data_IF_248285128742
#
_entry.id   IF_248285128742
#
_cell.length_a   1.000
_cell.length_b   1.000
_cell.length_c   1.000
_cell.angle_alpha   90.00
_cell.angle_beta   90.00
_cell.angle_gamma   90.00
#
_symmetry.space_group_name_H-M   'P 1'
#
loop_
_entity.id
_entity.type
_entity.pdbx_description
1 polymer ?
#
# COMPACT_ATOMS: atom_id res chain seq x y z
N UNK A 1 6.07 11.14 8.78
CA UNK A 1 6.84 9.91 8.61
C UNK A 1 7.87 10.03 7.71
N UNK A 2 8.87 9.94 8.08
CA UNK A 2 10.36 9.94 7.60
C UNK A 2 10.95 8.45 6.37
N UNK A 3 11.00 8.66 5.54
CA UNK A 3 10.81 8.04 4.27
C UNK A 3 12.64 8.13 3.76
N UNK A 4 13.87 7.47 4.34
CA UNK A 4 15.04 7.24 3.62
C UNK A 4 14.60 6.60 2.10
N UNK A 5 15.59 7.26 1.64
CA UNK A 5 15.27 7.38 -0.10
C UNK A 5 16.50 5.90 -0.32
N UNK A 6 16.07 4.77 -1.03
CA UNK A 6 16.46 3.79 -0.98
C UNK A 6 16.76 3.16 0.26
N UNK A 7 16.34 3.17 0.99
CA UNK A 7 16.37 2.02 2.22
C UNK A 7 14.88 1.40 2.46
N UNK A 8 14.58 0.39 3.25
CA UNK A 8 13.64 0.39 4.16
C UNK A 8 13.29 0.81 5.28
N UNK A 9 11.56 0.89 5.01
CA UNK A 9 11.25 1.08 6.84
C UNK A 9 10.50 0.07 7.07
N UNK A 10 10.04 0.21 8.31
CA UNK A 10 8.93 -0.28 9.09
C UNK A 10 7.64 0.73 9.12
N UNK A 11 6.41 0.07 9.09
CA UNK A 11 5.10 0.45 9.09
C UNK A 11 3.97 -0.84 10.02
N UNK A 12 3.58 -0.55 11.17
CA UNK A 12 3.17 -0.83 12.03
C UNK A 12 1.42 -1.01 11.73
N UNK A 13 1.22 -2.05 11.43
CA UNK A 13 -0.19 -2.32 10.51
C UNK A 13 -1.03 -3.53 11.86
N UNK A 14 -1.85 -3.06 12.20
CA UNK A 14 -2.91 -3.42 13.68
C UNK A 14 -4.34 -3.07 13.45
N UNK A 15 -5.31 -3.95 13.74
CA UNK A 15 -6.38 -4.00 14.13
C UNK A 15 -7.05 -2.50 15.33
N UNK A 16 -5.93 -2.03 15.94
CA UNK A 16 -6.26 -1.52 16.95
C UNK A 16 -4.53 -0.59 17.17
N UNK A 17 -5.17 0.98 17.71
CA UNK A 17 -3.81 1.40 17.84
C UNK A 17 -3.12 1.06 19.29
N UNK A 18 -3.67 0.50 20.42
CA UNK A 18 -3.28 -0.38 21.08
C UNK A 18 -1.87 -1.48 21.13
N UNK A 19 -2.15 -1.92 19.68
CA UNK A 19 -1.34 -2.99 19.40
C UNK A 19 0.17 -2.05 18.65
N UNK A 20 0.56 -1.22 18.70
CA UNK A 20 1.57 -0.31 18.29
C UNK A 20 2.65 0.17 19.09
N UNK A 21 3.49 0.53 18.32
CA UNK A 21 4.06 0.98 19.49
C UNK A 21 3.57 2.45 20.46
N UNK A 22 2.68 3.09 19.25
CA UNK A 22 2.03 3.86 20.22
C UNK A 22 0.82 4.10 20.94
N UNK A 23 1.03 2.36 21.24
CA UNK A 23 0.03 1.93 21.81
C UNK A 23 0.33 1.50 23.35
N UNK A 24 -1.00 0.77 24.00
CA UNK A 24 -0.60 0.22 25.41
C UNK A 24 -0.11 -0.89 25.66
N UNK A 25 0.47 -1.74 24.50
CA UNK A 25 0.51 -3.06 24.49
C UNK A 25 1.32 -3.22 23.10
N UNK A 26 2.79 -2.53 22.92
CA UNK A 26 3.29 -2.64 21.88
C UNK A 26 4.35 -3.50 21.35
N UNK A 27 4.25 -4.64 22.15
CA UNK A 27 4.63 -6.02 22.52
C UNK A 27 3.40 -7.27 21.80
N UNK A 28 2.30 -6.78 21.53
CA UNK A 28 1.20 -7.56 21.53
C UNK A 28 1.21 -7.58 19.05
N UNK A 29 0.53 -8.48 18.94
CA UNK A 29 -0.05 -8.35 17.69
C UNK A 29 -1.37 -9.11 18.05
N UNK A 30 -2.70 -8.40 17.82
CA UNK A 30 -3.42 -8.84 17.69
C UNK A 30 -4.02 -9.41 16.33
N UNK A 31 -4.59 -10.86 16.26
CA UNK A 31 -4.95 -11.25 17.25
C UNK A 31 -3.36 -12.91 17.40
N UNK A 32 -2.31 -12.67 16.58
CA UNK A 32 -1.69 -13.47 16.84
C UNK A 32 -0.56 -13.52 18.39
N UNK A 33 -1.06 -12.91 19.27
CA UNK A 33 -0.31 -12.71 21.08
C UNK A 33 1.02 -11.82 20.79
N UNK A 34 1.88 -12.14 21.52
CA UNK A 34 3.21 -11.59 21.52
C UNK A 34 4.12 -11.80 20.62
N UNK A 35 3.58 -11.00 19.74
CA UNK A 35 4.95 -11.40 18.49
C UNK A 35 4.32 -10.48 17.07
N UNK A 36 5.63 -11.03 16.25
CA UNK A 36 5.28 -9.48 14.91
C UNK A 36 4.68 -10.26 14.21
N UNK A 37 4.35 -11.77 14.12
CA UNK A 37 3.65 -12.38 12.98
C UNK A 37 2.53 -12.83 13.33
N UNK A 38 1.57 -13.19 12.51
CA UNK A 38 0.33 -14.42 12.88
C UNK A 38 0.61 -16.26 12.57
N UNK A 39 0.77 -16.50 13.95
CA UNK A 39 0.64 -17.62 13.85
C UNK A 39 -0.67 -18.37 13.99
N UNK A 40 -0.73 -18.69 12.62
CA UNK A 40 -2.56 -20.10 11.98
C UNK A 40 -2.46 -20.64 13.15
N UNK A 41 -1.64 -21.68 13.52
CA UNK A 41 -1.66 -22.62 14.92
C UNK A 41 -2.15 -22.41 16.43
N UNK A 42 -1.65 -20.95 16.55
CA UNK A 42 -2.30 -20.46 17.96
C UNK A 42 -3.07 -18.96 18.12
N UNK A 43 -3.35 -18.88 17.16
CA UNK A 43 -4.54 -17.50 17.04
C UNK A 43 -6.09 -18.17 18.00
N UNK A 44 -6.48 -17.02 18.44
CA UNK A 44 -7.95 -17.68 19.15
C UNK A 44 -8.62 -18.31 17.81
N UNK A 45 -9.64 -19.43 18.05
CA UNK A 45 -10.63 -19.94 17.29
C UNK A 45 -12.09 -19.08 16.91
N UNK A 46 -11.75 -18.25 17.92
CA UNK A 46 -13.20 -17.06 17.43
C UNK A 46 -12.42 -15.70 16.59
N UNK A 47 -10.97 -15.58 16.81
CA UNK A 47 -10.42 -15.08 15.50
C UNK A 47 -10.79 -15.56 14.13
N UNK A 48 -10.50 -17.01 14.18
CA UNK A 48 -11.21 -17.61 12.87
C UNK A 48 -12.97 -17.26 12.57
N UNK A 49 -13.64 -16.45 12.18
CA UNK A 49 -14.87 -16.22 12.09
C UNK A 49 -15.60 -17.39 10.65
N UNK A 50 -15.74 -18.30 10.45
CA UNK A 50 -16.45 -18.96 9.32
C UNK A 50 -15.24 -19.18 8.84
N UNK A 51 -13.47 -19.60 9.52
CA UNK A 51 -12.73 -19.54 8.06
C UNK A 51 -12.46 -18.69 8.09
N UNK A 52 -12.46 -16.88 8.21
CA UNK A 52 -11.59 -16.31 7.88
C UNK A 52 -11.04 -15.27 9.29
N UNK A 53 -10.03 -14.80 8.84
CA UNK A 53 -8.96 -14.16 10.15
C UNK A 53 -9.88 -12.52 10.30
N UNK A 54 -10.53 -12.39 10.78
CA UNK A 54 -11.86 -11.20 11.23
C UNK A 54 -11.18 -9.88 10.94
N UNK A 55 -10.39 -9.71 11.06
CA UNK A 55 -9.88 -8.47 11.24
C UNK A 55 -8.79 -7.71 9.91
N UNK A 56 -8.08 -9.29 9.54
CA UNK A 56 -7.17 -9.22 8.67
C UNK A 56 -7.85 -9.81 7.00
N UNK A 57 -9.11 -9.61 6.86
CA UNK A 57 -9.76 -10.36 5.69
C UNK A 57 -9.22 -11.36 5.09
N UNK A 58 -8.93 -12.50 5.82
CA UNK A 58 -7.69 -13.42 4.86
C UNK A 58 -8.83 -15.00 5.37
N UNK A 59 -8.57 -15.74 4.47
CA UNK A 59 -8.74 -17.10 4.75
C UNK A 59 -6.79 -17.32 5.51
N UNK A 60 -6.43 -17.24 5.15
CA UNK A 60 -5.12 -17.26 5.56
C UNK A 60 -3.40 -16.72 4.91
N UNK A 61 -2.54 -17.07 5.56
CA UNK A 61 -1.07 -16.76 4.53
C UNK A 61 -1.19 -16.97 2.84
N UNK A 62 -1.40 -17.90 2.85
CA UNK A 62 -1.97 -18.31 1.41
C UNK A 62 -2.64 -16.75 0.78
N UNK A 63 -3.90 -16.43 1.15
CA UNK A 63 -4.90 -15.76 0.93
C UNK A 63 -4.95 -14.55 1.20
N UNK A 64 -3.38 -13.71 1.33
CA UNK A 64 -3.02 -12.55 1.10
C UNK A 64 -2.98 -11.46 -0.23
N UNK A 65 -3.05 -10.29 0.19
CA UNK A 65 -3.27 -9.78 -1.61
C UNK A 65 -2.33 -8.71 -1.72
N UNK A 66 -1.46 -8.19 -0.83
CA UNK A 66 -0.67 -7.36 -0.68
C UNK A 66 -1.26 -6.27 -0.74
N UNK A 67 -0.60 -4.92 -0.18
CA UNK A 67 -0.96 -3.91 -0.20
C UNK A 67 0.35 -3.00 -0.13
N UNK A 68 0.06 -1.73 0.07
CA UNK A 68 0.73 -0.30 -0.85
C UNK A 68 1.26 0.66 -0.32
N UNK A 69 1.78 1.60 -0.35
CA UNK A 69 1.98 3.19 -0.03
C UNK A 69 2.06 4.39 -1.45
N UNK A 70 1.64 4.57 -1.34
CA UNK A 70 1.50 6.25 -2.44
C UNK A 70 1.74 7.00 -1.62
N UNK A 71 1.83 8.27 -2.64
CA UNK A 71 2.26 9.61 -2.31
C UNK A 71 1.76 10.45 -3.45
N UNK A 72 1.61 11.79 -2.72
CA UNK A 72 1.32 12.95 -3.55
C UNK A 72 2.54 14.01 -3.11
N UNK A 73 3.05 14.49 -4.32
CA UNK A 73 4.14 15.90 -3.95
C UNK A 73 3.15 17.28 -3.71
N UNK A 74 2.60 17.35 -2.82
CA UNK A 74 1.75 18.47 -2.10
C UNK A 74 2.07 18.27 -0.70
N UNK A 75 1.85 19.91 -0.32
CA UNK A 75 2.78 20.15 1.24
C UNK A 75 0.76 20.68 1.66
N UNK A 76 0.12 20.74 1.13
CA UNK A 76 -1.65 20.80 1.25
C UNK A 76 -2.47 19.64 1.33
N UNK A 77 -2.67 19.07 2.60
CA UNK A 77 -3.87 17.75 2.14
C UNK A 77 -5.33 18.31 1.71
N UNK A 78 -5.72 19.73 1.63
CA UNK A 78 -6.77 19.99 1.19
C UNK A 78 -7.19 19.95 -0.84
N UNK A 79 -5.84 20.06 -1.01
CA UNK A 79 -5.61 19.74 -2.64
C UNK A 79 -5.14 18.83 -3.51
N UNK A 80 -5.16 17.57 -2.25
CA UNK A 80 -5.07 16.41 -2.75
C UNK A 80 -5.79 16.20 -3.26
N UNK A 81 -5.43 15.23 -4.54
CA UNK A 81 -6.88 14.24 -5.40
C UNK A 81 -6.50 12.97 -6.19
N UNK A 82 -7.13 12.18 -6.16
CA UNK A 82 -6.96 10.54 -6.27
C UNK A 82 -6.08 10.70 -7.30
N UNK A 83 -6.10 11.40 -8.05
CA UNK A 83 -5.20 11.22 -9.49
C UNK A 83 -3.51 12.04 -9.18
N UNK A 84 -3.22 12.21 -8.20
CA UNK A 84 -2.45 12.90 -7.45
C UNK A 84 -1.01 11.79 -6.86
N UNK A 85 -2.00 10.75 -6.58
CA UNK A 85 -1.46 9.22 -5.89
C UNK A 85 -0.64 8.47 -6.76
N UNK A 86 0.88 8.64 -6.59
CA UNK A 86 1.78 7.06 -6.67
C UNK A 86 1.83 6.61 -6.38
N UNK A 87 1.43 4.93 -6.48
CA UNK A 87 2.30 4.11 -5.70
C UNK A 87 4.04 4.18 -5.86
N UNK A 88 4.23 3.50 -5.02
CA UNK A 88 5.83 4.08 -4.67
C UNK A 88 6.48 2.80 -4.09
N UNK A 89 5.39 1.93 -3.03
CA UNK A 89 6.52 0.92 -2.19
C UNK A 89 4.68 -0.30 -2.56
N UNK A 90 5.33 -1.54 -2.61
CA UNK A 90 4.50 -2.75 -2.08
C UNK A 90 4.57 -3.82 -1.53
N UNK A 91 3.92 -4.79 -0.60
CA UNK A 91 4.54 -5.60 0.00
C UNK A 91 3.58 -6.18 -0.24
N UNK A 92 3.97 -7.78 -0.99
CA UNK A 92 2.88 -8.61 -1.08
C UNK A 92 2.27 -9.49 0.04
N UNK A 93 3.01 -9.66 1.04
CA UNK A 93 3.18 -9.97 2.67
C UNK A 93 2.47 -9.03 3.47
N UNK A 94 1.60 -8.44 2.98
CA UNK A 94 0.92 -7.21 3.65
C UNK A 94 -0.02 -7.97 4.39
N UNK A 95 -0.68 -7.44 5.82
CA UNK A 95 -1.56 -7.68 7.13
C UNK A 95 -1.44 -8.79 7.84
N UNK A 96 0.38 -9.57 7.33
CA UNK A 96 0.30 -10.77 8.00
C UNK A 96 1.50 -10.51 9.11
N UNK A 97 2.00 -9.50 9.42
CA UNK A 97 3.02 -8.90 9.80
C UNK A 97 2.42 -7.59 10.38
N UNK A 98 2.69 -7.47 12.30
CA UNK A 98 2.19 -6.60 12.57
C UNK A 98 3.65 -5.19 11.52
N UNK A 99 4.71 -5.31 11.68
CA UNK A 99 6.06 -4.68 11.56
C UNK A 99 5.99 -5.17 9.98
N UNK A 100 5.38 -4.36 9.13
CA UNK A 100 5.22 -4.51 7.85
C UNK A 100 6.46 -3.09 7.10
N UNK A 101 7.13 -4.25 6.21
CA UNK A 101 8.26 -3.66 5.70
C UNK A 101 7.98 -3.13 4.34
N UNK A 102 8.46 -2.19 3.90
CA UNK A 102 7.85 -1.28 2.56
C UNK A 102 10.02 -0.72 2.28
N UNK A 103 10.25 -1.14 0.93
CA UNK A 103 11.26 -0.77 0.61
C UNK A 103 10.87 1.14 -0.52
N UNK A 104 11.56 2.01 -0.17
CA UNK A 104 11.79 2.79 -0.37
C UNK A 104 12.49 3.27 -2.03
N UNK A 105 11.90 3.60 -2.81
CA UNK A 105 12.78 3.53 -4.36
C UNK A 105 13.78 4.51 -3.62
N UNK A 106 14.99 4.10 -4.66
CA UNK A 106 16.24 5.20 -4.29
C UNK A 106 16.32 6.73 -5.18
N UNK A 107 15.24 6.78 -6.19
CA UNK A 107 15.31 7.94 -6.79
C UNK A 107 14.55 8.86 -6.55
N UNK A 108 13.54 8.52 -5.55
CA UNK A 108 12.45 9.43 -4.89
C UNK A 108 13.24 10.95 -4.75
N UNK A 109 12.83 12.09 -5.13
CA UNK A 109 12.94 12.89 -5.11
C UNK A 109 12.42 13.76 -3.52
N UNK A 110 12.82 14.86 -3.51
CA UNK A 110 12.59 16.12 -1.94
C UNK A 110 11.33 16.00 -1.87
N UNK A 111 10.63 15.97 -0.60
CA UNK A 111 9.45 16.73 -0.44
C UNK A 111 9.60 18.08 -0.83
N UNK A 112 8.42 18.95 -1.44
CA UNK A 112 8.00 20.38 -1.33
C UNK A 112 8.00 20.54 0.20
N UNK A 113 8.65 21.59 0.66
CA UNK A 113 9.01 22.20 1.71
C UNK A 113 9.12 21.11 3.17
N UNK A 114 9.44 20.21 3.03
CA UNK A 114 9.43 19.18 3.57
C UNK A 114 8.59 17.75 3.82
N UNK A 115 7.69 18.03 2.92
CA UNK A 115 6.07 17.77 3.29
C UNK A 115 5.81 17.05 1.92
N UNK A 116 5.17 15.64 1.97
CA UNK A 116 3.82 15.09 1.29
C UNK A 116 3.04 14.41 1.90
N UNK A 117 1.84 13.89 1.18
CA UNK A 117 0.86 13.50 1.50
C UNK A 117 1.20 12.04 1.18
N UNK A 118 1.13 11.30 2.05
CA UNK A 118 1.11 9.74 1.63
C UNK A 118 -0.20 9.13 2.34
N UNK A 119 -0.26 8.04 1.66
CA UNK A 119 -1.15 6.38 2.15
C UNK A 119 -1.20 5.61 1.88
N UNK A 120 -1.13 4.73 3.13
CA UNK A 120 -1.31 3.16 3.16
C UNK A 120 -2.96 2.58 2.65
N UNK A 121 -2.44 1.88 1.49
CA UNK A 121 -3.65 1.55 0.89
C UNK A 121 -3.54 -0.52 1.01
N UNK A 122 -4.80 -1.10 1.20
CA UNK A 122 -4.68 -2.80 1.11
C UNK A 122 -5.87 -2.98 0.27
N UNK A 123 -5.94 -3.68 -0.08
CA UNK A 123 -7.61 -4.64 -0.69
C UNK A 123 -7.06 -5.97 -0.85
N UNK A 124 -8.16 -6.44 0.07
CA UNK A 124 -8.00 -8.46 0.79
C UNK A 124 -8.83 -9.06 -0.63
N UNK A 125 -8.34 -10.12 -0.37
CA UNK A 125 -8.88 -11.05 -1.65
C UNK A 125 -10.74 -11.16 -1.27
N UNK A 126 -11.46 -10.96 -1.77
CA UNK A 126 -12.69 -11.67 -1.72
C UNK A 126 -13.21 -12.72 -0.88
N UNK A 127 -12.45 -13.66 -0.93
CA UNK A 127 -12.66 -15.21 0.01
C UNK A 127 -12.64 -14.10 1.66
N UNK A 128 -11.95 -13.15 1.80
CA UNK A 128 -11.66 -12.68 3.30
C UNK A 128 -12.91 -12.32 3.99
N UNK A 129 -13.53 -11.48 3.53
CA UNK A 129 -15.28 -11.42 3.93
C UNK A 129 -16.24 -10.33 2.59
N UNK A 130 -16.93 -9.66 2.62
CA UNK A 130 -17.05 -8.35 2.08
C UNK A 130 -16.16 -7.76 1.36
N UNK A 131 -16.54 -7.39 0.61
CA UNK A 131 -14.97 -6.59 -0.52
C UNK A 131 -15.50 -5.35 -0.21
N UNK A 132 -14.28 -4.65 -0.02
CA UNK A 132 -13.71 -3.24 0.46
C UNK A 132 -12.00 -2.67 0.03
N UNK A 133 -12.40 -1.16 0.15
CA UNK A 133 -10.48 -0.86 0.12
C UNK A 133 -10.41 -0.08 1.55
N UNK A 134 -9.15 -0.48 2.14
CA UNK A 134 -8.47 -0.07 2.90
C UNK A 134 -7.89 0.67 2.93
N UNK A 135 -7.94 2.68 3.37
CA UNK A 135 -6.96 3.60 3.04
C UNK A 135 -6.97 4.02 4.73
N UNK A 136 -5.42 5.22 4.92
CA UNK A 136 -5.12 5.03 5.98
C UNK A 136 -3.74 6.69 5.50
N UNK A 137 -4.95 7.72 5.19
CA UNK A 137 -3.60 8.80 5.05
C UNK A 137 -2.58 9.28 5.85
N UNK A 138 -1.51 9.90 5.80
CA UNK A 138 -0.01 10.31 6.87
C UNK A 138 0.36 11.30 6.00
N UNK A 139 0.70 11.96 6.89
CA UNK A 139 2.09 13.35 6.23
C UNK A 139 3.36 12.34 6.59
N UNK A 140 4.32 12.82 5.40
CA UNK A 140 5.45 11.91 5.24
C UNK A 140 6.48 13.04 4.37
N UNK A 141 7.60 12.94 4.56
CA UNK A 141 8.85 13.31 4.06
C UNK A 141 9.88 12.54 3.46
N UNK A 142 10.60 12.93 2.51
CA UNK A 142 11.54 11.78 1.84
C UNK A 142 13.15 12.54 2.28
N UNK A 143 13.76 11.35 2.97
CA UNK A 143 15.07 11.99 3.26
C UNK A 143 15.82 11.07 3.06
N UNK A 144 17.52 11.57 3.54
CA UNK A 144 18.36 11.26 2.57
C UNK A 144 19.68 11.14 3.56
N UNK A 145 20.28 9.97 3.78
CA UNK A 145 21.51 9.83 4.57
C UNK A 145 22.61 10.45 4.29
N UNK A 146 23.53 11.14 4.75
CA UNK A 146 25.17 12.16 4.78
C UNK A 146 25.55 11.68 3.21
N UNK A 147 25.68 12.49 2.15
CA UNK A 147 26.42 11.78 1.20
C UNK A 147 25.76 11.15 0.25
N UNK A 148 24.72 10.93 0.26
CA UNK A 148 24.01 10.37 -0.70
C UNK A 148 23.50 10.79 -2.50
N UNK A 149 23.38 10.70 -3.24
CA UNK A 149 22.70 11.70 -4.44
C UNK A 149 21.41 11.54 -4.15
N UNK A 150 21.31 12.84 -4.50
CA UNK A 150 19.76 13.65 -4.10
C UNK A 150 19.45 13.44 -5.59
N UNK A 151 18.63 12.82 -5.94
CA UNK A 151 17.49 12.50 -7.32
C UNK A 151 16.69 14.24 -7.32
N UNK A 152 16.57 14.37 -8.16
CA UNK A 152 15.87 15.57 -8.66
C UNK A 152 14.69 15.48 -10.04
N UNK A 153 15.06 14.13 -10.11
CA UNK A 153 13.98 13.39 -11.24
C UNK A 153 12.22 13.32 -10.60
N UNK A 154 11.25 13.86 -11.30
CA UNK A 154 10.02 13.70 -10.57
C UNK A 154 9.30 12.96 -10.58
N UNK A 155 8.79 12.41 -9.72
CA UNK A 155 7.87 11.58 -10.00
C UNK A 155 6.56 11.46 -11.45
N UNK A 156 6.60 10.20 -12.02
CA UNK A 156 5.98 11.09 -13.09
C UNK A 156 3.98 10.80 -12.70
N UNK A 157 3.46 11.60 -13.68
CA UNK A 157 1.49 11.29 -13.77
C UNK A 157 1.22 9.65 -13.88
N UNK A 158 0.73 9.10 -13.08
CA UNK A 158 0.28 8.17 -12.64
C UNK A 158 -1.02 8.00 -13.41
N UNK A 159 -1.39 6.52 -13.99
CA UNK A 159 -2.59 6.34 -15.05
C UNK A 159 -3.30 4.78 -13.69
N UNK A 160 -4.30 4.60 -13.69
CA UNK A 160 -4.84 3.65 -13.27
C UNK A 160 -3.97 2.35 -13.19
N UNK A 161 -4.23 1.12 -12.51
CA UNK A 161 -3.35 0.10 -13.20
C UNK A 161 -4.12 -0.86 -13.87
N UNK A 162 -3.91 -1.82 -14.69
CA UNK A 162 -4.98 -2.85 -15.32
C UNK A 162 -4.66 -3.76 -14.61
N UNK A 163 -5.50 -4.91 -14.77
CA UNK A 163 -5.90 -6.53 -14.52
C UNK A 163 -4.72 -7.34 -16.06
N UNK A 164 -3.47 -7.51 -15.62
CA UNK A 164 -2.68 -7.71 -16.61
C UNK A 164 -2.47 -9.31 -16.27
N UNK A 165 -2.84 -10.26 -15.33
CA UNK A 165 -2.64 -11.45 -14.96
C UNK A 165 -2.65 -12.31 -15.89
N UNK A 166 -2.95 -12.84 -17.49
CA UNK A 166 -3.23 -13.07 -18.38
C UNK A 166 -2.13 -12.89 -19.67
N UNK A 167 -1.90 -11.60 -19.63
CA UNK A 167 -0.53 -11.80 -20.18
C UNK A 167 0.26 -10.13 -19.60
N UNK A 168 1.21 -10.61 -18.69
CA UNK A 168 2.42 -9.47 -17.99
C UNK A 168 2.76 -8.31 -19.58
N UNK A 169 2.37 -8.45 -20.12
CA UNK A 169 3.15 -7.78 -21.39
C UNK A 169 2.17 -6.36 -21.69
N UNK A 170 0.77 -6.23 -21.19
CA UNK A 170 -0.05 -5.65 -21.23
C UNK A 170 -0.04 -4.74 -19.79
N UNK A 171 0.83 -5.27 -18.52
CA UNK A 171 0.56 -4.18 -17.66
C UNK A 171 1.24 -2.92 -17.98
N UNK A 172 1.13 -2.09 -17.35
CA UNK A 172 1.10 -0.64 -17.58
C UNK A 172 2.50 -0.70 -16.22
N UNK A 173 3.45 -0.14 -17.12
CA UNK A 173 5.01 0.66 -16.96
C UNK A 173 4.67 1.86 -16.41
N UNK A 174 5.55 1.97 -15.25
CA UNK A 174 6.18 3.61 -14.88
C UNK A 174 4.97 3.92 -13.22
N UNK A 175 4.70 5.18 -12.86
CA UNK A 175 3.88 5.57 -12.13
C UNK A 175 2.52 4.98 -12.45
N UNK A 176 1.55 4.44 -11.14
CA UNK A 176 0.47 4.17 -10.99
C UNK A 176 -0.03 4.38 -10.17
N UNK A 177 -1.57 4.97 -10.15
CA UNK A 177 -2.98 5.19 -9.06
C UNK A 177 -2.60 3.79 -8.32
N UNK A 178 -3.52 4.69 -7.02
CA UNK A 178 -3.95 3.81 -5.82
C UNK A 178 -5.15 2.96 -6.75
N UNK A 179 -6.09 2.05 -5.96
CA UNK A 179 -6.89 1.28 -6.97
C UNK A 179 -8.16 1.65 -6.14
N UNK A 180 -9.01 2.37 -6.90
CA UNK A 180 -10.17 3.01 -6.09
C UNK A 180 -11.34 1.89 -6.39
N UNK A 181 -12.01 1.43 -5.57
CA UNK A 181 -12.90 0.45 -5.93
C UNK A 181 -13.88 0.38 -4.43
N UNK A 182 -15.19 -0.04 -5.29
CA UNK A 182 -16.31 -0.29 -4.27
C UNK A 182 -16.88 1.22 -3.06
N UNK A 183 -16.42 2.11 -4.35
CA UNK A 183 -16.87 3.38 -3.94
C UNK A 183 -18.19 3.81 -4.48
N UNK A 184 -18.90 4.95 -3.81
CA UNK A 184 -19.74 5.98 -4.77
C UNK A 184 -19.86 6.66 -5.86
N UNK A 185 -18.52 6.65 -6.24
CA UNK A 185 -17.67 7.59 -6.70
C UNK A 185 -16.04 7.53 -6.87
N UNK A 186 -15.92 8.07 -8.10
CA UNK A 186 -14.32 8.05 -8.34
C UNK A 186 -13.73 6.74 -8.73
N UNK A 187 -14.13 5.51 -8.88
CA UNK A 187 -13.98 4.48 -8.57
C UNK A 187 -12.56 4.24 -10.34
N UNK A 188 -11.69 3.94 -9.94
CA UNK A 188 -10.57 3.62 -10.99
C UNK A 188 -10.88 1.90 -11.41
N UNK A 189 -10.81 1.47 -10.97
CA UNK A 189 -11.01 -0.49 -10.60
C UNK A 189 -12.66 -0.43 -10.95
N UNK A 190 -13.00 -1.44 -11.42
CA UNK A 190 -14.81 -1.86 -11.94
C UNK A 190 -14.34 -3.55 -11.55
N UNK A 191 -13.79 -4.27 -10.97
CA UNK A 191 -13.73 -5.64 -11.08
C UNK A 191 -15.30 -5.84 -10.70
N UNK A 192 -15.52 -7.02 -10.59
CA UNK A 192 -16.80 -7.55 -10.09
C UNK A 192 -16.95 -7.64 -8.90
N UNK A 193 -18.17 -8.17 -7.70
CA UNK A 193 -17.70 -8.58 -6.55
C UNK A 193 -17.25 -10.16 -6.93
N UNK A 194 -16.48 -10.23 -5.77
CA UNK A 194 -15.94 -11.67 -5.88
C UNK A 194 -14.48 -11.71 -6.74
N UNK A 195 -14.14 -10.87 -7.22
CA UNK A 195 -12.87 -10.43 -7.93
C UNK A 195 -11.93 -9.40 -7.62
N UNK A 196 -12.08 -9.05 -6.06
CA UNK A 196 -11.18 -7.47 -5.98
C UNK A 196 -9.85 -7.71 -6.40
N UNK A 197 -9.39 -6.42 -7.06
CA UNK A 197 -8.14 -5.92 -7.63
C UNK A 197 -7.27 -5.93 -6.17
N UNK A 198 -6.00 -6.06 -6.57
CA UNK A 198 -5.02 -6.75 -5.45
C UNK A 198 -3.42 -5.68 -5.80
N UNK A 199 -2.76 -5.56 -5.02
CA UNK A 199 -1.73 -5.02 -4.91
C UNK A 199 -0.35 -6.05 -5.33
N UNK A 200 -0.74 -6.79 -6.22
CA UNK A 200 0.68 -8.17 -6.74
C UNK A 200 0.77 -7.75 -8.51
N UNK A 201 1.56 -9.08 -8.84
CA UNK A 201 1.82 -9.10 -10.08
C UNK A 201 0.54 -9.25 -10.92
N UNK A 202 -0.50 -9.42 -10.34
CA UNK A 202 -1.58 -9.20 -11.35
C UNK A 202 -2.23 -8.07 -11.79
N UNK A 203 -1.68 -7.08 -11.22
CA UNK A 203 -1.87 -5.52 -11.83
C UNK A 203 -0.45 -5.22 -11.71
N UNK A 204 0.09 -5.75 -12.40
CA UNK A 204 2.24 -4.76 -12.64
C UNK A 204 2.25 -4.33 -11.35
N UNK A 205 2.05 -4.68 -10.37
CA UNK A 205 2.54 -4.17 -8.97
C UNK A 205 3.29 -5.05 -8.51
N UNK A 206 4.48 -5.06 -8.55
CA UNK A 206 6.10 -5.86 -8.20
C UNK A 206 6.01 -5.52 -6.64
N UNK A 207 6.90 -6.92 -6.38
CA UNK A 207 6.89 -6.88 -4.46
C UNK A 207 8.53 -5.36 -4.37
N UNK A 208 7.86 -4.77 -3.00
CA UNK A 208 9.39 -4.23 -2.91
C UNK A 208 9.13 -2.87 -3.87
N UNK A 209 9.91 -1.54 -3.75
CA UNK A 209 10.22 -0.20 -4.21
C UNK A 209 9.71 -0.39 -5.52
N UNK A 210 8.78 0.60 -6.13
CA UNK A 210 8.67 0.70 -7.49
C UNK A 210 9.76 1.78 -7.99
N UNK A 211 10.40 1.45 -9.17
CA UNK A 211 11.34 2.20 -9.60
C UNK A 211 11.36 2.61 -11.05
N UNK A 212 10.42 2.50 -11.20
CA UNK A 212 10.21 2.77 -12.65
C UNK A 212 8.84 4.02 -12.68
N UNK A 213 8.62 4.74 -11.94
CA UNK A 213 7.40 5.81 -11.57
C UNK A 213 8.42 7.32 -11.96
N UNK A 214 9.72 7.17 -12.11
CA UNK A 214 10.28 8.61 -12.12
C UNK A 214 10.03 9.03 -13.73
N UNK A 215 9.75 10.18 -14.01
CA UNK A 215 10.08 10.36 -15.60
C UNK A 215 8.92 10.26 -16.94
N UNK A 216 8.18 9.18 -16.22
CA UNK A 216 7.31 8.80 -17.23
C UNK A 216 5.76 9.42 -16.96
N UNK A 217 5.62 10.07 -18.48
CA UNK A 217 4.30 10.68 -18.07
C UNK A 217 3.28 9.78 -18.95
N UNK A 218 2.72 8.82 -18.23
CA UNK A 218 1.29 7.96 -18.56
C UNK A 218 -0.04 9.28 -18.54
N UNK A 219 -0.16 9.31 -20.13
CA UNK A 219 -1.39 10.18 -20.23
C UNK A 219 -2.83 8.89 -19.80
N UNK A 220 -3.48 9.25 -18.78
CA UNK A 220 -5.10 8.98 -18.19
C UNK A 220 -6.02 10.19 -18.78
N UNK A 221 -7.15 9.31 -19.01
CA UNK A 221 -8.12 10.03 -19.22
C UNK A 221 -9.16 9.84 -18.10
N UNK A 222 -8.61 9.33 -17.12
CA UNK A 222 -9.21 9.43 -15.84
C UNK A 222 -9.39 10.42 -15.18
N UNK A 223 -9.98 11.10 -14.60
CA UNK A 223 -10.72 12.17 -13.97
C UNK A 223 -11.28 11.96 -12.51
N UNK A 224 -10.89 12.24 -11.32
CA UNK A 224 -11.49 12.63 -10.38
C UNK A 224 -10.99 13.75 -9.33
#
# INVERSE_FOLDING_TARGET
MELPAGKTITVELAGNGAFSSMGQHPDAFWPGGAGNTLDESSVDRNFWNNGTAGNLHTTGHADISGCALSIAYTDDPRVVRPDDMVIFSVQQECVWHRDTLFDIPAKMPPCPNGKCMCSWWCIHNSNGSTDQISQTAFQCNITYVPGQEISHTPVGNPVPPVKCDDDKSTCIRGPKMPMYWKNTECNNMHEPDGSAPSYNNKYGFFQGAQDDIFQTINTSNYTC
#
